data_IF_245662323535
#
_entry.id   IF_245662323535
#
_cell.length_a   1.000
_cell.length_b   1.000
_cell.length_c   1.000
_cell.angle_alpha   90.00
_cell.angle_beta   90.00
_cell.angle_gamma   90.00
#
_symmetry.space_group_name_H-M   'P 1'
#
loop_
_entity.id
_entity.type
_entity.pdbx_description
1 polymer ?
#
# COMPACT_ATOMS: atom_id res chain seq x y z
N UNK A 1 -5.34 -14.94 -8.00
CA UNK A 1 -4.17 -15.17 -6.65
C UNK A 1 -3.95 -13.44 -6.55
N UNK A 2 -4.07 -12.97 -7.49
CA UNK A 2 -3.68 -11.23 -7.49
C UNK A 2 -4.76 -10.52 -6.54
N UNK A 3 -6.01 -11.22 -6.29
CA UNK A 3 -7.53 -10.97 -5.50
C UNK A 3 -7.14 -10.14 -3.96
N UNK A 4 -6.44 -11.48 -3.40
CA UNK A 4 -5.89 -10.96 -2.00
C UNK A 4 -4.90 -10.16 -2.04
N UNK A 5 -3.86 -9.89 -2.65
CA UNK A 5 -3.03 -8.54 -3.01
C UNK A 5 -3.85 -7.01 -3.01
N UNK A 6 -4.81 -7.18 -3.86
CA UNK A 6 -5.71 -6.10 -4.01
C UNK A 6 -6.76 -5.67 -2.76
N UNK A 7 -6.82 -6.64 -2.37
CA UNK A 7 -7.93 -6.91 -1.15
C UNK A 7 -7.25 -6.13 0.38
N UNK A 8 -6.27 -6.77 0.20
CA UNK A 8 -5.16 -6.14 1.34
C UNK A 8 -4.52 -4.56 1.38
N UNK A 9 -4.09 -4.22 -0.49
CA UNK A 9 -3.78 -2.77 -0.49
C UNK A 9 -5.18 -2.08 -0.09
N UNK A 10 -6.19 -2.39 -0.71
CA UNK A 10 -7.25 -1.69 -0.26
C UNK A 10 -7.82 -1.25 1.19
N UNK A 11 -7.94 -2.83 2.18
CA UNK A 11 -7.66 -2.24 3.32
C UNK A 11 -7.01 -1.70 4.09
N UNK A 12 -5.64 -1.76 3.27
CA UNK A 12 -4.34 -0.84 4.32
C UNK A 12 -4.85 0.59 3.91
N UNK A 13 -5.22 0.78 2.31
CA UNK A 13 -5.33 2.44 1.98
C UNK A 13 -6.74 2.60 3.05
N UNK A 14 -7.74 2.31 2.92
CA UNK A 14 -9.00 2.21 3.93
C UNK A 14 -8.33 2.73 5.44
N UNK A 15 -7.74 1.88 6.16
CA UNK A 15 -6.92 1.90 7.54
C UNK A 15 -6.26 3.38 7.63
N UNK A 16 -5.59 3.24 6.49
CA UNK A 16 -4.57 4.51 6.91
C UNK A 16 -5.64 6.27 6.87
N UNK A 17 -6.69 5.73 6.06
CA UNK A 17 -7.70 7.02 5.74
C UNK A 17 -8.66 7.10 7.12
N UNK A 18 -8.83 6.04 7.59
CA UNK A 18 -10.36 6.17 8.57
C UNK A 18 -9.94 5.60 9.91
N UNK A 19 -8.23 5.59 9.86
CA UNK A 19 -7.92 4.81 11.63
C UNK A 19 -6.63 5.09 12.04
N UNK A 20 -6.45 6.24 11.34
CA UNK A 20 -5.05 7.07 11.34
C UNK A 20 -5.24 8.73 12.73
N UNK A 21 -4.24 8.03 12.89
CA UNK A 21 -4.74 9.53 14.06
C UNK A 21 -4.59 11.14 13.28
N UNK A 22 -3.80 10.95 12.15
CA UNK A 22 -3.35 12.45 11.49
C UNK A 22 -5.01 13.08 10.90
N UNK A 23 -6.38 12.05 11.28
CA UNK A 23 -7.53 12.60 10.46
C UNK A 23 -7.55 12.03 9.03
N UNK A 24 -8.83 12.12 8.37
CA UNK A 24 -9.38 11.64 7.37
C UNK A 24 -8.14 12.20 5.60
N UNK A 25 -8.10 13.80 5.99
CA UNK A 25 -7.50 14.27 5.09
C UNK A 25 -6.16 13.87 4.57
N UNK A 26 -5.51 13.87 6.03
CA UNK A 26 -3.70 13.70 6.00
C UNK A 26 -3.83 12.61 5.83
N UNK A 27 -4.47 11.69 6.16
CA UNK A 27 -4.75 10.07 5.63
C UNK A 27 -4.32 10.16 4.31
N UNK A 28 -5.76 10.60 3.60
CA UNK A 28 -5.88 10.50 1.90
C UNK A 28 -4.47 10.92 1.43
N UNK A 29 -3.86 12.05 1.74
CA UNK A 29 -2.44 12.61 1.53
C UNK A 29 -1.54 11.16 1.49
N UNK A 30 -1.21 10.84 2.87
CA UNK A 30 -0.42 9.84 3.26
C UNK A 30 -0.64 8.48 1.71
N UNK A 31 -2.06 7.78 1.59
CA UNK A 31 -1.96 7.20 0.55
C UNK A 31 -1.66 7.36 -0.78
N UNK A 32 -2.05 8.58 -1.37
CA UNK A 32 -1.20 9.23 -2.43
C UNK A 32 0.26 9.30 -2.34
N UNK A 33 0.78 9.71 -1.62
CA UNK A 33 2.15 10.04 -1.41
C UNK A 33 2.52 8.19 -0.90
N UNK A 34 2.07 6.84 -0.54
CA UNK A 34 2.23 5.61 -1.19
C UNK A 34 2.29 5.08 -2.20
N UNK A 35 1.05 5.69 -3.03
CA UNK A 35 1.38 5.13 -4.51
C UNK A 35 2.25 6.25 -5.09
N UNK A 36 2.23 7.29 -5.34
CA UNK A 36 3.82 7.83 -6.20
C UNK A 36 5.41 7.44 -5.77
N UNK A 37 4.74 6.55 -4.78
CA UNK A 37 6.60 6.79 -3.75
C UNK A 37 6.93 4.90 -4.86
N UNK A 38 5.62 3.95 -4.61
CA UNK A 38 5.82 2.93 -5.04
C UNK A 38 5.71 2.48 -6.38
N UNK A 39 4.87 3.69 -7.09
CA UNK A 39 4.43 3.14 -8.73
C UNK A 39 5.65 3.60 -9.50
N UNK A 40 6.63 4.19 -9.03
CA UNK A 40 7.71 4.23 -9.74
C UNK A 40 8.77 3.45 -9.52
N UNK A 41 8.31 2.55 -8.90
CA UNK A 41 9.50 1.39 -9.01
C UNK A 41 9.44 0.64 -9.80
N UNK A 42 10.16 -0.05 -11.26
CA UNK A 42 10.42 -0.70 -12.06
C UNK A 42 11.05 -2.35 -11.11
N UNK A 43 11.18 -2.31 -10.57
CA UNK A 43 11.78 -3.66 -9.89
C UNK A 43 11.24 -3.68 -8.96
N UNK A 44 11.10 -5.61 -8.74
CA UNK A 44 10.57 -6.13 -7.71
C UNK A 44 11.28 -5.75 -6.61
N UNK A 45 12.42 -5.69 -6.12
CA UNK A 45 13.09 -6.09 -4.86
C UNK A 45 13.01 -4.39 -4.09
N UNK A 46 13.13 -3.29 -5.10
CA UNK A 46 13.06 -1.74 -5.08
C UNK A 46 11.45 -1.01 -4.74
N UNK A 47 10.17 -1.84 -5.37
CA UNK A 47 8.84 -1.53 -5.06
C UNK A 47 8.42 -2.22 -3.98
N UNK A 48 9.19 -3.52 -3.23
CA UNK A 48 9.16 -4.29 -2.19
C UNK A 48 9.32 -3.57 -0.81
N UNK A 49 10.51 -3.15 -1.22
CA UNK A 49 11.96 -2.19 -0.49
C UNK A 49 10.69 -1.24 -0.43
N UNK A 50 10.15 -0.07 -0.67
CA UNK A 50 9.84 1.34 -0.79
C UNK A 50 8.65 0.92 -0.24
N UNK A 51 7.56 0.00 -0.76
CA UNK A 51 6.51 -0.55 0.28
C UNK A 51 6.95 -0.62 1.77
N UNK A 52 7.61 -1.35 2.19
CA UNK A 52 7.70 -1.85 3.91
C UNK A 52 8.29 -0.66 4.55
N UNK A 53 8.71 -0.17 3.71
CA UNK A 53 9.40 1.08 4.38
C UNK A 53 8.34 2.33 4.87
N UNK A 54 7.56 2.64 3.73
CA UNK A 54 6.83 3.44 4.07
C UNK A 54 5.60 2.92 5.25
N UNK A 55 5.08 1.94 5.04
CA UNK A 55 4.19 1.31 5.55
C UNK A 55 4.86 1.22 7.34
N UNK A 56 6.29 0.49 7.40
CA UNK A 56 6.62 0.57 8.76
C UNK A 56 6.98 2.23 9.36
N UNK A 57 7.41 3.48 8.54
CA UNK A 57 7.31 4.23 8.38
C UNK A 57 5.33 5.45 9.13
N UNK A 58 4.66 4.69 8.97
CA UNK A 58 3.41 4.78 9.28
C UNK A 58 2.35 4.67 10.04
N UNK A 59 3.33 3.43 10.36
CA UNK A 59 2.48 2.45 11.26
C UNK A 59 3.38 3.50 12.76
N UNK A 60 5.38 3.64 12.46
CA UNK A 60 5.76 3.97 13.41
C UNK A 60 6.19 5.65 14.44
N UNK A 61 5.41 6.21 12.92
CA UNK A 61 5.49 7.79 13.65
C UNK A 61 4.08 8.38 14.26
N UNK A 62 4.60 8.64 15.41
CA UNK A 62 3.65 8.94 16.15
C UNK A 62 2.23 10.25 15.67
N UNK A 63 2.68 10.82 14.92
CA UNK A 63 1.67 11.74 14.00
C UNK A 63 0.68 11.04 12.94
N UNK A 64 0.93 9.91 12.77
CA UNK A 64 0.26 8.81 12.14
C UNK A 64 -0.52 7.94 12.53
N UNK A 65 0.86 6.93 13.20
CA UNK A 65 0.03 5.55 13.93
C UNK A 65 -1.21 5.14 13.08
N UNK A 66 -0.93 5.05 11.86
CA UNK A 66 -1.61 4.22 11.19
C UNK A 66 -1.33 2.55 11.70
N UNK A 67 -3.14 1.98 11.61
CA UNK A 67 -2.77 0.59 11.85
C UNK A 67 -2.74 -0.52 10.99
N UNK A 68 -1.19 -0.07 10.02
CA UNK A 68 -0.64 -1.02 9.00
C UNK A 68 -0.08 -2.56 9.18
N UNK A 69 -0.62 -3.33 8.67
CA UNK A 69 0.27 -4.81 8.42
C UNK A 69 0.86 -5.09 7.03
N UNK A 70 2.10 -5.45 7.12
CA UNK A 70 2.72 -6.54 6.13
C UNK A 70 1.95 -7.67 6.05
N UNK A 71 1.44 -7.72 4.51
CA UNK A 71 1.17 -8.95 4.14
C UNK A 71 2.45 -9.78 4.19
N UNK A 72 2.83 -11.31 4.85
CA UNK A 72 4.22 -11.86 4.78
C UNK A 72 4.51 -12.24 2.94
N UNK A 73 2.99 -12.88 2.69
CA UNK A 73 3.30 -13.63 1.25
C UNK A 73 3.84 -12.78 0.35
N UNK A 74 3.69 -11.44 0.54
CA UNK A 74 4.00 -10.63 -0.53
C UNK A 74 5.51 -10.34 -0.52
N UNK A 75 6.01 -10.58 0.24
CA UNK A 75 7.81 -10.55 1.06
C UNK A 75 8.36 -12.08 0.85
N UNK A 76 7.67 -12.86 1.49
CA UNK A 76 8.38 -14.27 1.37
C UNK A 76 8.42 -14.66 0.00
N UNK A 77 8.21 -14.24 -1.14
CA UNK A 77 8.42 -14.82 -2.30
C UNK A 77 9.40 -13.72 -3.16
N UNK A 78 10.47 -13.49 -2.56
CA UNK A 78 10.94 -12.34 -3.72
C UNK A 78 11.84 -13.07 -5.08
N UNK A 79 11.85 -14.29 -5.37
CA UNK A 79 12.18 -15.23 -6.34
C UNK A 79 10.65 -14.98 -7.26
N UNK A 80 9.79 -15.33 -6.84
CA UNK A 80 8.69 -15.56 -7.60
C UNK A 80 8.13 -13.89 -8.22
N UNK A 81 8.49 -13.26 -8.02
CA UNK A 81 7.98 -11.32 -8.68
C UNK A 81 9.34 -11.31 -10.09
N UNK A 82 9.14 -11.86 -10.86
CA UNK A 82 9.45 -12.00 -11.40
C UNK A 82 8.43 -11.64 -13.24
N UNK A 83 9.01 -10.91 -13.87
CA UNK A 83 8.42 -10.31 -15.25
C UNK A 83 7.23 -10.06 -14.58
N UNK A 84 6.11 -10.85 -15.81
CA UNK A 84 4.74 -10.57 -15.78
C UNK A 84 4.08 -10.43 -14.18
N UNK A 85 4.57 -11.41 -13.38
CA UNK A 85 3.80 -12.00 -12.04
C UNK A 85 4.40 -10.75 -10.85
N UNK A 86 5.29 -9.91 -11.59
CA UNK A 86 5.30 -8.48 -10.77
C UNK A 86 4.36 -7.38 -11.13
N UNK A 87 4.33 -7.69 -12.15
CA UNK A 87 3.56 -6.29 -12.89
C UNK A 87 1.87 -6.85 -12.47
N UNK A 88 1.48 -8.05 -12.30
CA UNK A 88 0.32 -8.01 -11.76
C UNK A 88 0.30 -8.12 -10.38
N UNK A 89 1.00 -7.87 -9.39
CA UNK A 89 1.52 -7.70 -8.24
C UNK A 89 1.47 -6.05 -8.00
N UNK A 90 1.79 -5.37 -8.82
CA UNK A 90 2.60 -3.67 -8.50
C UNK A 90 0.78 -3.49 -8.92
N UNK A 91 0.13 -4.01 -10.07
CA UNK A 91 -1.10 -3.39 -10.60
C UNK A 91 -2.08 -3.92 -9.44
N UNK A 92 -2.17 -5.11 -8.77
CA UNK A 92 -2.86 -5.19 -7.60
C UNK A 92 -3.33 -3.95 -6.97
N UNK A 93 -1.92 -4.16 -5.96
CA UNK A 93 -1.70 -3.18 -5.26
C UNK A 93 -1.38 -1.76 -5.60
N UNK A 94 -1.57 -1.29 -6.41
CA UNK A 94 -1.97 0.10 -6.73
C UNK A 94 -3.08 0.74 -7.04
N UNK A 95 -3.81 -0.44 -7.96
CA UNK A 95 -5.33 -0.50 -7.41
C UNK A 95 -6.13 -0.78 -6.50
N UNK A 96 -5.70 -1.40 -5.67
CA UNK A 96 -6.47 -1.55 -4.46
C UNK A 96 -6.14 -0.03 -2.83
N UNK A 97 -5.03 0.69 -3.36
CA UNK A 97 -5.00 1.92 -3.06
C UNK A 97 -5.33 2.90 -3.07
N UNK A 98 -5.74 2.63 -4.85
CA UNK A 98 -6.20 3.78 -6.00
C UNK A 98 -8.51 3.64 -5.00
N UNK A 99 -8.08 2.50 -4.98
CA UNK A 99 -10.02 2.48 -4.80
C UNK A 99 -9.88 2.78 -3.70
N UNK A 100 -9.32 2.71 -2.53
CA UNK A 100 -9.21 2.99 -1.31
C UNK A 100 -9.54 4.80 -1.09
N UNK A 101 -8.99 5.17 -1.96
CA UNK A 101 -8.73 6.95 -1.90
C UNK A 101 -10.38 7.21 -2.73
N UNK A 102 -10.42 6.78 -3.76
CA UNK A 102 -11.60 7.18 -4.67
C UNK A 102 -13.10 6.51 -3.76
N UNK A 103 -12.80 5.62 -2.93
CA UNK A 103 -14.32 5.19 -1.85
C UNK A 103 -14.43 6.23 -1.03
N UNK A 104 -13.40 6.67 -0.74
CA UNK A 104 -13.36 7.74 0.55
C UNK A 104 -13.34 9.25 0.53
N UNK A 105 -13.14 9.11 -1.23
CA UNK A 105 -14.66 10.74 -1.72
C UNK A 105 -15.69 10.72 -1.79
N UNK A 106 -16.10 9.65 -2.04
CA UNK A 106 -17.87 9.66 -2.14
C UNK A 106 -18.21 9.10 -0.69
N UNK A 107 -18.13 9.88 0.21
CA UNK A 107 -18.64 9.53 1.34
C UNK A 107 -18.55 10.69 2.62
#
# INVERSE_FOLDING_TARGET
MYEKFFDWAFAIGKDIIEKSVCGKDRGKDYVKRLIFDIRAEESPGRFLNKLSQRLGEYKTNTNIQAPVSLLPEIFQSKSRWNGDEFYYLKSAILTGLLNALSSSEKG
#
